data_IF_717318739871
#
_entry.id   IF_717318739871
#
_cell.length_a   1.000
_cell.length_b   1.000
_cell.length_c   1.000
_cell.angle_alpha   90.00
_cell.angle_beta   90.00
_cell.angle_gamma   90.00
#
_symmetry.space_group_name_H-M   'P 1'
#
loop_
_entity.id
_entity.type
_entity.pdbx_description
1 polymer ?
#
# COMPACT_ATOMS: atom_id res chain seq x y z
N UNK A 1 18.38 -46.20 12.14
CA UNK A 1 17.86 -44.69 11.97
C UNK A 1 17.68 -43.88 10.98
N UNK A 2 16.79 -43.43 10.80
CA UNK A 2 15.69 -43.21 9.49
C UNK A 2 16.12 -41.42 9.73
N UNK A 3 17.32 -40.99 8.65
CA UNK A 3 17.69 -39.32 8.20
C UNK A 3 16.44 -38.35 8.44
N UNK A 4 16.12 -37.69 9.26
CA UNK A 4 15.03 -36.54 8.78
C UNK A 4 15.45 -36.27 7.79
N UNK A 5 14.79 -36.28 6.87
CA UNK A 5 14.69 -35.54 5.47
C UNK A 5 14.67 -34.35 5.48
N UNK A 6 15.12 -33.29 5.86
CA UNK A 6 15.09 -31.42 5.93
C UNK A 6 14.81 -31.25 4.11
N UNK A 7 13.59 -31.56 3.38
CA UNK A 7 13.56 -31.31 2.29
C UNK A 7 13.25 -29.62 2.22
N UNK A 8 14.15 -29.28 1.89
CA UNK A 8 13.80 -27.50 1.25
C UNK A 8 12.67 -27.32 0.81
N UNK A 9 11.57 -26.56 1.68
CA UNK A 9 10.10 -26.05 1.35
C UNK A 9 10.03 -25.46 0.08
N UNK A 10 9.13 -25.98 -0.86
CA UNK A 10 8.82 -24.97 -2.14
C UNK A 10 8.12 -23.97 -1.67
N UNK A 11 7.93 -22.59 -2.12
CA UNK A 11 6.85 -21.82 -2.16
C UNK A 11 5.65 -21.69 -1.24
N UNK A 12 5.49 -21.28 0.05
CA UNK A 12 4.95 -21.83 1.46
C UNK A 12 3.57 -20.85 0.80
N UNK A 13 2.37 -20.82 1.35
CA UNK A 13 1.13 -20.19 1.81
C UNK A 13 1.70 -19.16 2.58
N UNK A 14 1.33 -17.56 2.75
CA UNK A 14 1.42 -16.65 3.62
C UNK A 14 0.07 -16.39 4.41
N UNK A 15 0.29 -16.78 5.95
CA UNK A 15 -1.07 -16.15 6.32
C UNK A 15 -0.36 -14.68 7.05
N UNK A 16 -1.44 -13.99 6.95
CA UNK A 16 -1.33 -12.50 7.98
C UNK A 16 -2.30 -12.59 9.06
N UNK A 17 -1.54 -12.33 10.52
CA UNK A 17 -2.27 -12.37 11.47
C UNK A 17 -2.13 -10.88 11.93
N UNK A 18 -3.26 -10.26 12.83
CA UNK A 18 -3.64 -8.89 13.81
C UNK A 18 -4.42 -9.40 14.80
N UNK A 19 -3.51 -8.77 16.50
CA UNK A 19 -4.38 -9.18 16.98
C UNK A 19 -4.59 -10.86 17.94
N UNK A 20 -3.69 -11.49 17.05
CA UNK A 20 -3.83 -13.25 17.38
C UNK A 20 -4.85 -13.40 16.31
N UNK A 21 -5.61 -12.71 15.32
CA UNK A 21 -6.88 -13.39 14.82
C UNK A 21 -5.93 -13.10 12.92
N UNK A 22 -6.28 -14.43 12.47
CA UNK A 22 -5.78 -14.35 11.17
C UNK A 22 -6.52 -13.48 9.99
N UNK A 23 -5.95 -12.22 9.70
CA UNK A 23 -6.47 -11.11 9.23
C UNK A 23 -6.64 -11.58 7.65
N UNK A 24 -5.67 -12.97 7.01
CA UNK A 24 -6.18 -13.20 5.50
C UNK A 24 -4.54 -13.61 4.70
N UNK A 25 -5.36 -14.06 3.51
CA UNK A 25 -3.68 -14.94 3.05
C UNK A 25 -3.19 -13.67 1.89
N UNK A 26 -1.97 -13.34 2.18
CA UNK A 26 -0.87 -12.80 1.53
C UNK A 26 -0.59 -13.00 0.12
N UNK A 27 0.04 -12.33 -0.86
CA UNK A 27 0.41 -12.92 -2.21
C UNK A 27 1.92 -13.13 -2.22
N UNK A 28 2.53 -12.04 -1.41
CA UNK A 28 3.72 -12.39 -0.91
C UNK A 28 4.22 -11.32 0.22
N UNK A 29 4.96 -11.12 1.30
CA UNK A 29 5.41 -10.77 2.23
C UNK A 29 7.09 -10.61 2.74
N UNK A 30 7.37 -9.76 3.34
CA UNK A 30 9.08 -9.31 3.20
C UNK A 30 9.40 -8.53 4.32
N UNK A 31 11.20 -8.36 4.69
CA UNK A 31 11.13 -7.43 5.87
C UNK A 31 10.85 -8.43 7.10
N UNK A 32 11.21 -7.32 7.83
CA UNK A 32 10.47 -7.43 9.55
C UNK A 32 12.57 -7.96 9.77
N UNK A 33 13.84 -8.29 9.29
CA UNK A 33 14.72 -8.43 9.60
C UNK A 33 15.59 -7.63 11.22
N UNK A 34 16.17 -8.55 11.52
CA UNK A 34 16.93 -7.55 12.66
C UNK A 34 18.21 -7.09 12.10
N UNK A 35 18.45 -6.34 12.31
CA UNK A 35 19.57 -5.58 11.52
C UNK A 35 20.74 -5.16 12.48
N UNK A 36 21.96 -4.57 12.63
CA UNK A 36 22.85 -3.75 13.08
C UNK A 36 23.88 -3.03 11.99
N UNK A 37 24.10 -1.80 12.47
CA UNK A 37 25.11 -1.02 11.98
C UNK A 37 26.59 -1.97 12.70
N UNK A 38 27.44 -1.77 12.11
CA UNK A 38 28.69 -2.21 11.83
C UNK A 38 29.68 -0.81 12.38
N UNK A 39 30.12 -0.60 14.23
CA UNK A 39 30.80 0.14 14.04
C UNK A 39 32.53 0.09 14.05
N UNK A 40 33.17 0.96 13.55
CA UNK A 40 34.75 0.74 13.41
C UNK A 40 35.65 1.96 14.43
N UNK A 41 36.12 1.32 15.28
CA UNK A 41 36.96 2.61 16.31
C UNK A 41 38.45 2.71 15.53
N UNK A 42 38.69 3.81 16.00
CA UNK A 42 40.09 4.59 15.99
C UNK A 42 40.95 3.36 15.84
N UNK A 43 42.16 3.36 14.81
CA UNK A 43 43.12 2.70 14.84
C UNK A 43 44.07 2.29 16.21
N UNK A 44 44.33 1.25 17.03
CA UNK A 44 44.75 1.44 18.00
C UNK A 44 46.71 0.87 17.44
N UNK A 45 47.56 0.91 18.60
CA UNK A 45 48.35 0.22 18.35
C UNK A 45 48.97 -1.30 17.79
N UNK A 46 48.33 -1.69 17.69
CA UNK A 46 47.99 -2.94 17.27
C UNK A 46 48.29 -3.18 15.73
N UNK A 47 47.98 -1.80 15.10
CA UNK A 47 47.33 -1.37 13.96
C UNK A 47 46.12 -1.87 13.24
N UNK A 48 45.34 -2.61 13.86
CA UNK A 48 43.92 -3.31 13.88
C UNK A 48 42.69 -2.32 13.99
N UNK A 49 42.00 -1.95 13.09
CA UNK A 49 40.79 -1.14 13.14
C UNK A 49 39.76 -2.61 13.73
N UNK A 50 39.61 -2.38 15.20
CA UNK A 50 38.58 -2.98 15.62
C UNK A 50 36.78 -2.88 15.21
N UNK A 51 35.98 -3.63 15.37
CA UNK A 51 34.52 -3.71 15.07
C UNK A 51 33.77 -3.98 16.09
N UNK A 52 32.91 -2.88 16.27
CA UNK A 52 31.69 -3.59 16.95
C UNK A 52 30.28 -3.50 16.49
N UNK A 53 29.06 -4.43 16.75
CA UNK A 53 28.30 -4.14 16.44
C UNK A 53 26.64 -2.78 17.39
N UNK A 54 26.13 -2.34 16.74
CA UNK A 54 25.50 -1.15 17.04
C UNK A 54 24.54 -1.75 17.92
N UNK A 55 23.31 -0.66 18.04
CA UNK A 55 21.86 -1.19 18.57
C UNK A 55 20.93 -2.35 17.89
N UNK A 56 20.55 -2.97 17.59
CA UNK A 56 19.79 -3.36 17.06
C UNK A 56 18.59 -3.07 16.39
N UNK A 57 18.11 -3.27 14.98
CA UNK A 57 17.05 -2.37 14.47
C UNK A 57 16.09 -3.48 13.70
N UNK A 58 14.76 -3.47 13.64
CA UNK A 58 14.21 -4.36 12.76
C UNK A 58 13.72 -3.28 11.07
N UNK A 59 13.67 -4.01 10.15
CA UNK A 59 13.72 -3.61 9.22
C UNK A 59 11.90 -3.60 8.87
N UNK A 60 11.49 -3.01 8.29
CA UNK A 60 9.66 -2.59 7.64
C UNK A 60 9.39 -3.93 6.94
N UNK A 61 7.99 -4.23 7.20
CA UNK A 61 7.87 -5.60 6.64
C UNK A 61 6.36 -4.89 5.68
N UNK A 62 7.08 -5.69 4.66
CA UNK A 62 6.03 -5.00 3.11
C UNK A 62 4.80 -6.22 3.23
N UNK A 63 3.51 -5.82 2.88
CA UNK A 63 2.82 -7.04 2.79
C UNK A 63 2.09 -6.73 1.23
N UNK A 64 2.22 -8.00 0.06
CA UNK A 64 1.20 -7.24 -0.58
C UNK A 64 -0.28 -8.42 -0.90
N UNK A 65 -1.16 -7.42 -1.21
CA UNK A 65 -2.73 -8.62 -0.51
C UNK A 65 -4.02 -7.95 -1.80
N UNK A 66 -4.92 -9.00 -1.48
CA UNK A 66 -5.60 -8.57 -2.67
C UNK A 66 -6.98 -7.82 -1.83
N UNK A 67 -8.24 -8.10 -2.15
CA UNK A 67 -9.37 -7.88 -1.29
C UNK A 67 -9.63 -8.96 -0.82
N UNK A 68 -8.75 -9.80 0.02
CA UNK A 68 -9.48 -11.08 0.39
C UNK A 68 -8.85 -10.63 1.71
N UNK A 69 -8.82 -9.91 2.31
CA UNK A 69 -8.46 -9.19 3.89
C UNK A 69 -9.94 -8.90 5.43
N UNK A 70 -9.32 -9.57 6.43
CA UNK A 70 -10.21 -9.20 7.10
C UNK A 70 -11.06 -7.63 7.53
N UNK A 71 -12.08 -7.62 8.19
CA UNK A 71 -12.49 -6.37 8.47
C UNK A 71 -11.26 -5.48 9.56
N UNK A 72 -10.51 -5.97 10.48
CA UNK A 72 -9.64 -5.24 11.38
C UNK A 72 -8.42 -4.77 10.85
N UNK A 73 -8.20 -5.61 9.32
CA UNK A 73 -7.51 -4.81 8.87
C UNK A 73 -7.93 -3.75 7.99
N UNK A 74 -8.70 -3.63 7.01
CA UNK A 74 -8.64 -2.40 6.41
C UNK A 74 -9.44 -1.04 7.44
N UNK A 75 -9.94 -1.59 8.47
CA UNK A 75 -9.84 -0.40 9.45
C UNK A 75 -8.91 -0.17 9.55
N UNK A 76 -7.96 -0.76 10.27
CA UNK A 76 -6.24 -0.35 10.25
C UNK A 76 -5.89 0.73 9.43
N UNK A 77 -5.98 0.38 7.92
CA UNK A 77 -5.68 1.27 6.55
C UNK A 77 -6.55 2.51 7.11
N UNK A 78 -7.75 2.48 7.39
CA UNK A 78 -9.10 3.52 7.32
C UNK A 78 -8.44 4.28 8.35
N UNK A 79 -8.52 3.58 9.60
CA UNK A 79 -7.70 4.94 10.79
C UNK A 79 -6.59 5.61 10.51
N UNK A 80 -5.81 4.42 9.65
CA UNK A 80 -4.35 5.93 8.83
C UNK A 80 -4.74 6.86 8.13
N UNK A 81 -5.45 6.54 7.35
CA UNK A 81 -6.11 7.89 6.09
C UNK A 81 -6.76 8.70 7.19
N UNK A 82 -7.65 8.43 8.51
CA UNK A 82 -8.40 9.28 9.10
C UNK A 82 -7.47 9.67 10.18
N UNK A 83 -6.04 9.96 10.67
CA UNK A 83 -5.17 10.17 11.11
C UNK A 83 -4.89 9.75 12.49
N UNK A 84 -5.54 8.30 12.42
CA UNK A 84 -5.39 7.68 13.72
C UNK A 84 -4.36 6.70 13.76
N UNK A 85 -3.08 6.85 14.43
CA UNK A 85 -2.12 5.77 14.40
C UNK A 85 -2.33 4.69 15.68
N UNK A 86 -2.90 3.86 15.13
CA UNK A 86 -2.88 2.27 15.74
C UNK A 86 -1.80 1.50 15.71
N UNK A 87 -1.50 0.81 16.37
CA UNK A 87 -0.54 0.36 16.59
C UNK A 87 -0.85 -1.49 16.86
N UNK A 88 -0.30 -2.41 16.04
CA UNK A 88 -0.56 -3.66 16.29
C UNK A 88 0.16 -4.71 16.16
N UNK A 89 -0.18 -5.63 17.49
CA UNK A 89 1.17 -6.91 17.81
C UNK A 89 -0.09 -8.03 16.41
N UNK A 90 0.68 -8.66 15.82
CA UNK A 90 0.60 -10.08 14.67
C UNK A 90 1.77 -10.57 14.92
N UNK A 91 1.35 -11.45 13.58
CA UNK A 91 1.98 -12.77 12.75
C UNK A 91 2.03 -12.63 11.55
N UNK A 92 3.90 -12.82 10.87
CA UNK A 92 3.65 -13.46 9.16
C UNK A 92 3.83 -14.98 9.53
N UNK A 93 2.89 -15.43 9.18
CA UNK A 93 2.69 -17.20 9.01
C UNK A 93 3.36 -17.68 7.62
N UNK A 94 4.10 -18.61 7.66
CA UNK A 94 4.37 -19.28 6.32
C UNK A 94 3.89 -20.68 7.09
N UNK A 95 3.18 -21.18 5.75
CA UNK A 95 2.02 -22.40 6.26
C UNK A 95 2.94 -23.62 4.59
N UNK A 96 2.48 -24.58 4.82
CA UNK A 96 2.81 -25.38 3.54
C UNK A 96 1.46 -25.53 3.03
N UNK A 97 1.42 -26.56 2.09
CA UNK A 97 0.37 -26.60 1.30
C UNK A 97 -1.13 -27.24 2.04
N UNK A 98 -0.83 -27.67 2.87
CA UNK A 98 -2.22 -27.90 3.82
C UNK A 98 -2.11 -27.21 4.56
N UNK A 99 -1.79 -26.10 4.51
CA UNK A 99 -2.50 -24.65 5.49
C UNK A 99 -1.62 -24.70 6.81
N UNK A 100 -0.50 -25.70 7.02
CA UNK A 100 -0.43 -25.98 8.60
C UNK A 100 1.34 -25.20 8.63
N UNK A 101 0.73 -24.81 9.86
CA UNK A 101 1.63 -23.82 10.05
C UNK A 101 3.23 -24.44 10.33
N UNK A 102 4.26 -23.78 9.79
CA UNK A 102 5.96 -24.06 9.41
C UNK A 102 6.76 -23.49 10.34
N UNK A 103 6.35 -21.68 10.23
CA UNK A 103 7.28 -21.28 10.38
C UNK A 103 6.53 -19.90 11.13
N UNK A 104 6.56 -18.85 11.95
CA UNK A 104 5.74 -17.30 12.39
C UNK A 104 6.89 -15.94 12.76
N UNK A 105 6.71 -15.44 12.16
CA UNK A 105 7.57 -14.38 12.82
C UNK A 105 6.57 -12.94 13.28
N UNK A 106 6.43 -13.24 14.27
CA UNK A 106 6.11 -11.92 15.61
C UNK A 106 6.42 -10.80 15.30
N UNK A 107 5.42 -9.88 14.89
CA UNK A 107 5.83 -8.41 15.15
C UNK A 107 4.96 -7.85 16.61
N UNK A 108 5.88 -6.59 16.78
CA UNK A 108 5.44 -5.96 18.30
C UNK A 108 4.93 -4.79 17.99
N UNK A 109 3.72 -4.37 18.03
CA UNK A 109 3.12 -2.72 18.09
C UNK A 109 3.82 -2.28 17.09
N UNK A 110 3.53 -2.86 15.30
CA UNK A 110 3.53 -2.59 14.28
C UNK A 110 2.81 -1.39 14.31
N UNK A 111 3.07 -0.08 13.30
CA UNK A 111 2.69 0.82 12.47
C UNK A 111 2.70 0.68 11.29
N UNK A 112 1.57 1.66 10.68
CA UNK A 112 1.17 1.25 9.18
C UNK A 112 1.92 2.48 8.85
N UNK A 113 3.24 2.43 7.97
CA UNK A 113 3.87 3.55 7.49
C UNK A 113 3.88 3.80 5.86
N UNK A 114 3.57 2.45 4.85
CA UNK A 114 2.91 3.37 3.77
C UNK A 114 1.61 2.24 3.23
N UNK A 115 0.73 2.65 2.40
CA UNK A 115 -0.05 2.56 1.98
C UNK A 115 -0.43 2.53 0.22
N UNK A 116 -0.22 1.80 -0.72
CA UNK A 116 0.43 1.72 -2.03
C UNK A 116 -0.89 1.07 -2.80
N UNK A 117 -1.60 1.54 -3.66
CA UNK A 117 -2.47 0.92 -4.37
C UNK A 117 -1.87 0.96 -5.60
N UNK A 118 -2.17 -0.14 -6.64
CA UNK A 118 -1.95 -0.38 -8.01
C UNK A 118 -2.23 1.10 -8.85
N UNK A 119 -0.57 1.27 -10.14
CA UNK A 119 -1.43 1.63 -11.25
C UNK A 119 -2.40 1.04 -11.84
N UNK A 120 -3.64 1.99 -11.95
CA UNK A 120 -4.88 1.86 -12.37
C UNK A 120 -4.28 1.99 -14.75
N UNK A 121 -5.12 1.02 -15.41
CA UNK A 121 -5.36 1.05 -16.63
C UNK A 121 -6.08 -0.05 -17.55
N UNK A 122 -6.78 0.65 -17.94
CA UNK A 122 -8.43 0.43 -18.78
C UNK A 122 -8.01 -0.97 -19.28
N UNK A 123 -6.66 -1.48 -20.27
CA UNK A 123 -6.28 -1.87 -20.86
C UNK A 123 -5.86 -3.60 -19.82
N UNK A 124 -5.35 -3.26 -18.68
CA UNK A 124 -4.81 -3.93 -17.87
C UNK A 124 -5.79 -5.39 -17.67
N UNK A 125 -4.97 -6.62 -17.77
CA UNK A 125 -6.06 -8.36 -17.17
C UNK A 125 -5.18 -8.67 -15.77
N UNK A 126 -3.97 -7.84 -15.66
CA UNK A 126 -2.86 -8.58 -14.33
C UNK A 126 -3.80 -8.26 -13.06
N UNK A 127 -4.11 -9.09 -12.54
CA UNK A 127 -4.80 -9.14 -10.73
C UNK A 127 -4.15 -7.63 -10.41
N UNK A 128 -4.83 -7.11 -9.67
CA UNK A 128 -4.28 -5.99 -8.57
C UNK A 128 -4.29 -6.01 -7.39
N UNK A 129 -3.18 -5.69 -6.80
CA UNK A 129 -2.69 -5.52 -5.45
C UNK A 129 -2.45 -4.63 -4.44
N UNK A 130 -2.39 -4.69 -3.57
CA UNK A 130 -2.76 -3.28 -2.52
C UNK A 130 -0.91 -3.86 -1.83
N UNK A 131 -0.28 -3.01 -1.46
CA UNK A 131 1.02 -2.54 -1.00
C UNK A 131 1.02 -1.96 0.42
N UNK A 132 1.32 -2.80 1.69
CA UNK A 132 0.87 -2.07 2.82
C UNK A 132 2.45 -2.60 3.83
N UNK A 133 2.88 -0.98 4.25
CA UNK A 133 4.58 -1.54 4.80
C UNK A 133 3.80 -1.10 6.35
N UNK A 134 5.18 -1.59 6.99
CA UNK A 134 4.57 -1.68 8.34
C UNK A 134 6.13 -1.93 9.36
N UNK A 135 5.99 -0.58 10.18
CA UNK A 135 7.66 -0.42 11.29
C UNK A 135 6.81 -1.22 12.31
N UNK A 136 7.70 -2.17 12.39
CA UNK A 136 7.65 -2.86 14.00
C UNK A 136 8.60 -2.51 14.65
N UNK A 137 8.30 -2.53 16.12
CA UNK A 137 9.24 -1.85 17.56
C UNK A 137 10.29 -3.12 17.71
N UNK A 138 9.91 -4.20 17.18
CA UNK A 138 10.68 -5.59 17.02
C UNK A 138 10.20 -7.01 16.23
N UNK A 139 10.50 -7.53 15.83
CA UNK A 139 10.01 -9.05 15.50
C UNK A 139 10.83 -10.50 16.13
N UNK A 140 9.94 -11.48 16.18
CA UNK A 140 10.68 -12.54 16.81
C UNK A 140 10.18 -14.10 16.30
N UNK A 141 11.56 -14.38 15.44
CA UNK A 141 11.01 -15.55 14.37
C UNK A 141 10.92 -16.55 15.30
N UNK A 142 9.64 -17.65 15.46
CA UNK A 142 9.33 -19.07 16.10
C UNK A 142 9.13 -20.26 15.14
N UNK A 143 9.07 -20.89 15.40
CA UNK A 143 9.31 -22.50 14.69
C UNK A 143 7.41 -22.90 14.58
N UNK A 144 6.90 -22.89 13.65
CA UNK A 144 5.98 -23.22 13.28
C UNK A 144 5.29 -24.37 14.29
N UNK A 145 3.94 -24.30 14.92
CA UNK A 145 3.31 -25.29 15.87
C UNK A 145 2.30 -26.57 15.51
N UNK A 146 2.60 -26.36 13.52
CA UNK A 146 1.85 -27.04 12.72
C UNK A 146 0.56 -27.41 12.68
N UNK A 147 -0.35 -26.57 13.32
CA UNK A 147 -1.72 -26.49 13.18
C UNK A 147 -2.00 -25.85 11.80
N UNK A 148 -3.79 -25.98 11.55
CA UNK A 148 -3.68 -25.65 10.03
C UNK A 148 -4.50 -24.00 10.73
N UNK A 149 -3.98 -23.01 9.73
CA UNK A 149 -4.93 -21.87 9.57
C UNK A 149 -6.15 -21.55 8.98
N UNK A 150 -6.61 -22.97 8.88
CA UNK A 150 -7.64 -22.92 7.99
C UNK A 150 -7.66 -22.40 6.43
N UNK A 151 -8.11 -23.11 5.37
CA UNK A 151 -7.92 -22.92 4.09
C UNK A 151 -8.00 -21.35 3.53
N UNK A 152 -7.60 -21.07 2.76
CA UNK A 152 -8.19 -19.96 1.92
C UNK A 152 -9.61 -20.52 1.20
N UNK A 153 -10.58 -19.09 2.60
CA UNK A 153 -12.08 -19.51 2.82
C UNK A 153 -13.15 -20.68 2.08
N UNK A 154 -13.09 -22.25 2.00
CA UNK A 154 -14.11 -22.70 1.37
C UNK A 154 -15.35 -22.48 1.67
N UNK A 155 -15.90 -21.18 1.97
CA UNK A 155 -16.77 -21.04 2.36
C UNK A 155 -17.10 -19.08 2.05
N UNK A 156 -16.47 -18.19 2.23
CA UNK A 156 -16.32 -16.81 1.47
C UNK A 156 -16.35 -16.91 0.17
N UNK A 157 -17.15 -15.50 -0.69
CA UNK A 157 -17.39 -15.45 -2.07
C UNK A 157 -16.06 -15.37 -2.41
N UNK A 158 -15.73 -15.84 -4.02
CA UNK A 158 -14.77 -16.43 -4.41
C UNK A 158 -14.10 -15.20 -4.08
N UNK A 159 -12.82 -14.53 -3.55
CA UNK A 159 -12.01 -13.71 -3.77
C UNK A 159 -12.31 -12.29 -4.85
N UNK A 160 -12.92 -11.51 -4.77
CA UNK A 160 -13.71 -10.86 -6.11
C UNK A 160 -12.57 -10.12 -6.95
N UNK A 161 -12.21 -10.45 -8.36
CA UNK A 161 -11.30 -10.72 -9.06
C UNK A 161 -11.39 -8.96 -8.98
N UNK A 162 -10.01 -8.46 -8.31
CA UNK A 162 -9.71 -7.14 -8.47
C UNK A 162 -8.97 -6.89 -9.38
N UNK A 163 -9.25 -6.06 -10.65
CA UNK A 163 -7.98 -5.67 -11.92
C UNK A 163 -7.95 -4.41 -12.10
N UNK A 164 -6.85 -3.94 -11.96
CA UNK A 164 -6.36 -2.55 -12.44
C UNK A 164 -7.45 -1.44 -13.34
N UNK A 165 -8.52 -2.59 -14.77
CA UNK A 165 -8.91 -1.70 -15.69
C UNK A 165 -10.26 -1.46 -15.04
N UNK A 166 -10.57 -2.12 -14.16
CA UNK A 166 -11.92 -1.83 -13.24
C UNK A 166 -12.15 -1.08 -12.29
N UNK A 167 -12.19 0.34 -13.12
CA UNK A 167 -12.02 1.53 -11.73
C UNK A 167 -13.39 2.45 -12.50
N UNK A 168 -13.39 3.94 -11.83
CA UNK A 168 -14.39 5.16 -11.87
C UNK A 168 -13.54 6.31 -11.30
N UNK A 169 -13.19 7.40 -12.05
CA UNK A 169 -13.15 8.47 -11.25
C UNK A 169 -14.00 9.18 -11.77
N UNK A 170 -14.09 10.18 -10.43
CA UNK A 170 -14.91 11.23 -10.54
C UNK A 170 -14.63 12.82 -10.68
N UNK A 171 -14.44 13.89 -10.55
CA UNK A 171 -13.93 14.87 -10.36
C UNK A 171 -15.20 16.26 -10.11
N UNK A 172 -15.01 16.99 -9.01
CA UNK A 172 -16.71 18.04 -8.71
C UNK A 172 -16.32 18.72 -10.85
N UNK A 173 -17.46 18.64 -11.76
CA UNK A 173 -17.75 19.64 -12.86
C UNK A 173 -16.63 18.82 -14.05
N UNK A 174 -15.64 17.60 -14.10
CA UNK A 174 -14.96 17.46 -15.15
C UNK A 174 -15.22 16.40 -15.18
N UNK A 175 -15.22 16.18 -16.92
CA UNK A 175 -15.72 15.13 -17.47
C UNK A 175 -14.43 13.66 -17.37
N UNK A 176 -14.74 12.69 -16.25
CA UNK A 176 -13.60 11.66 -16.68
C UNK A 176 -13.86 10.47 -17.03
N UNK A 177 -15.10 10.32 -18.01
CA UNK A 177 -15.94 9.13 -18.74
C UNK A 177 -14.36 8.70 -19.71
N UNK A 178 -13.81 9.35 -20.33
CA UNK A 178 -12.41 8.61 -20.62
C UNK A 178 -10.85 8.59 -20.51
N UNK A 179 -11.18 8.72 -19.28
CA UNK A 179 -9.57 8.48 -17.93
C UNK A 179 -9.63 7.00 -18.30
N UNK A 180 -8.46 6.96 -19.03
CA UNK A 180 -8.51 5.40 -19.28
C UNK A 180 -7.03 5.02 -18.36
N UNK A 181 -6.12 5.77 -17.57
CA UNK A 181 -4.79 5.51 -16.89
C UNK A 181 -4.53 6.16 -15.78
N UNK A 182 -4.41 5.53 -14.92
CA UNK A 182 -4.37 6.69 -13.21
C UNK A 182 -2.90 5.86 -13.05
N UNK A 183 -1.91 6.93 -12.05
CA UNK A 183 -0.93 6.50 -12.01
C UNK A 183 -1.41 5.35 -10.45
N UNK A 184 -0.11 5.08 -9.63
CA UNK A 184 -0.12 4.33 -8.85
C UNK A 184 -0.41 5.49 -7.54
N UNK A 185 -0.89 5.30 -6.43
CA UNK A 185 -1.22 5.83 -5.28
C UNK A 185 -0.60 5.17 -4.28
N UNK A 186 0.42 6.18 -3.88
CA UNK A 186 1.26 6.16 -2.68
C UNK A 186 1.26 6.68 -1.24
N UNK A 187 -0.04 6.69 -0.53
CA UNK A 187 0.19 7.39 0.90
C UNK A 187 0.97 6.65 1.66
N UNK A 188 1.70 7.88 2.26
CA UNK A 188 3.27 7.49 3.38
C UNK A 188 2.79 7.94 4.85
N UNK A 189 2.76 7.53 5.58
CA UNK A 189 2.97 8.01 7.07
C UNK A 189 4.85 8.18 7.65
N UNK A 190 4.72 9.55 7.27
CA UNK A 190 6.58 9.81 7.63
C UNK A 190 6.06 9.54 9.46
N UNK A 191 7.41 8.75 10.07
CA UNK A 191 7.76 8.65 11.68
C UNK A 191 9.08 9.74 11.58
N UNK A 192 8.89 10.00 13.20
CA UNK A 192 10.01 10.54 13.40
C UNK A 192 10.40 9.79 14.35
N UNK A 193 11.31 9.12 14.95
CA UNK A 193 12.44 8.44 15.62
C UNK A 193 12.67 9.06 16.76
N UNK A 194 12.41 8.93 17.80
CA UNK A 194 12.68 9.63 18.73
C UNK A 194 13.82 9.26 20.11
N UNK A 195 14.92 9.54 20.10
CA UNK A 195 16.09 8.52 20.70
C UNK A 195 15.97 8.92 21.94
N UNK A 196 14.88 7.93 23.20
CA UNK A 196 14.46 8.25 24.63
C UNK A 196 15.98 8.15 25.17
N UNK A 197 16.38 8.96 25.81
CA UNK A 197 17.90 8.52 26.99
C UNK A 197 18.61 7.67 26.32
N UNK A 198 19.24 7.00 28.02
CA UNK A 198 20.52 5.98 28.09
C UNK A 198 20.11 4.43 27.86
N UNK A 199 18.55 4.24 27.45
CA UNK A 199 17.83 3.12 27.09
C UNK A 199 17.89 3.03 25.67
N UNK A 200 17.90 2.01 25.06
CA UNK A 200 18.23 1.86 23.61
C UNK A 200 17.02 1.49 23.03
N UNK A 201 15.53 2.03 23.41
CA UNK A 201 14.42 2.03 22.72
C UNK A 201 14.11 3.33 22.02
N UNK A 202 14.01 3.21 20.98
CA UNK A 202 13.29 4.32 19.72
C UNK A 202 11.81 4.13 19.56
N UNK A 203 11.31 5.18 20.50
CA UNK A 203 9.52 5.62 20.02
C UNK A 203 9.56 6.25 18.97
N UNK A 204 9.05 5.07 17.98
CA UNK A 204 8.66 5.85 16.86
C UNK A 204 7.05 7.02 16.62
N UNK A 205 7.10 8.19 16.25
CA UNK A 205 5.94 8.77 16.57
C UNK A 205 5.69 9.14 15.20
N UNK A 206 4.88 9.22 14.97
CA UNK A 206 3.94 9.52 13.60
C UNK A 206 3.61 10.68 13.01
N UNK A 207 4.50 11.74 12.35
CA UNK A 207 4.43 13.22 11.97
C UNK A 207 2.89 13.59 11.20
N UNK A 208 2.64 13.02 9.92
CA UNK A 208 1.78 13.69 8.86
C UNK A 208 1.89 12.22 7.56
N UNK A 209 0.74 12.64 7.13
CA UNK A 209 0.83 11.79 6.24
C UNK A 209 1.02 12.76 5.13
N UNK A 210 2.01 12.16 3.80
CA UNK A 210 2.25 12.54 2.79
C UNK A 210 1.02 12.05 1.64
N UNK A 211 0.61 12.59 1.13
CA UNK A 211 -0.85 12.40 0.07
C UNK A 211 0.17 12.37 -1.29
N UNK A 212 -0.04 11.84 -2.27
CA UNK A 212 0.97 11.47 -3.37
C UNK A 212 -0.65 12.63 -4.38
N UNK A 213 0.56 13.36 -5.45
CA UNK A 213 -0.49 13.77 -6.57
C UNK A 213 -1.25 12.77 -7.11
N UNK A 214 -2.50 12.99 -7.96
CA UNK A 214 -3.41 12.17 -8.71
C UNK A 214 -2.80 12.39 -9.81
N UNK A 215 -2.24 11.41 -10.73
CA UNK A 215 -2.07 11.62 -12.28
C UNK A 215 -2.96 10.56 -13.25
N UNK A 216 -3.59 11.47 -14.05
CA UNK A 216 -4.19 11.14 -14.74
C UNK A 216 -4.05 11.14 -16.36
N UNK A 217 -4.44 9.87 -17.32
CA UNK A 217 -3.89 9.90 -18.49
C UNK A 217 -5.91 10.08 -19.24
N UNK A 218 -6.14 11.01 -19.95
CA UNK A 218 -7.87 10.81 -20.47
C UNK A 218 -7.60 11.41 -22.40
N UNK A 219 -8.47 10.75 -22.58
CA UNK A 219 -8.97 11.14 -24.22
C UNK A 219 -8.25 12.68 -24.68
N UNK A 220 -7.78 13.20 -25.61
CA UNK A 220 -7.49 14.86 -25.97
C UNK A 220 -9.05 15.30 -25.93
N UNK A 221 -9.64 14.64 -26.81
CA UNK A 221 -10.91 15.21 -27.56
C UNK A 221 -12.47 14.90 -26.25
N UNK A 222 -11.78 14.47 -24.96
CA UNK A 222 -12.86 14.95 -23.44
C UNK A 222 -12.11 15.70 -22.96
N UNK A 223 -10.58 16.18 -23.02
CA UNK A 223 -10.02 16.63 -21.84
C UNK A 223 -10.51 17.91 -21.74
N UNK A 224 -11.32 18.85 -22.64
CA UNK A 224 -11.44 20.61 -22.71
C UNK A 224 -11.80 21.02 -21.30
N UNK A 225 -13.21 20.63 -20.32
CA UNK A 225 -13.09 20.56 -18.70
C UNK A 225 -11.29 21.10 -18.57
N UNK A 226 -10.63 20.30 -18.60
CA UNK A 226 -9.51 20.15 -17.83
C UNK A 226 -8.50 21.40 -18.51
N UNK A 227 -8.69 21.62 -19.87
CA UNK A 227 -7.75 22.50 -20.23
C UNK A 227 -8.88 24.03 -19.95
N UNK A 228 -9.46 24.18 -19.81
CA UNK A 228 -10.47 25.10 -19.40
C UNK A 228 -10.09 25.33 -17.42
N UNK A 229 -10.14 24.21 -16.51
CA UNK A 229 -9.80 24.48 -15.52
C UNK A 229 -8.15 24.51 -15.17
N UNK A 230 -7.12 24.21 -15.96
CA UNK A 230 -6.01 24.48 -15.89
C UNK A 230 -5.60 25.67 -16.27
N UNK A 231 -6.40 26.70 -17.56
CA UNK A 231 -6.16 28.22 -17.61
C UNK A 231 -6.60 28.98 -16.82
N UNK A 232 -8.06 28.62 -15.84
CA UNK A 232 -8.13 29.23 -14.93
C UNK A 232 -7.46 29.33 -13.72
N UNK A 233 -7.28 28.39 -13.12
CA UNK A 233 -6.77 27.71 -12.44
C UNK A 233 -5.22 28.17 -12.23
N UNK A 234 -4.47 27.54 -13.13
CA UNK A 234 -2.86 28.13 -13.24
C UNK A 234 -2.74 29.42 -13.96
N UNK A 235 -2.73 29.34 -15.14
CA UNK A 235 -2.36 30.19 -15.77
C UNK A 235 -3.09 31.90 -15.26
N UNK A 236 -4.32 31.47 -15.03
CA UNK A 236 -5.25 32.90 -14.80
C UNK A 236 -4.85 32.92 -13.22
N UNK A 237 -4.44 32.54 -12.60
CA UNK A 237 -4.44 32.56 -10.93
C UNK A 237 -5.01 32.17 -10.00
N UNK A 238 -6.31 31.42 -10.30
CA UNK A 238 -7.53 31.47 -9.89
C UNK A 238 -7.59 30.26 -9.06
N UNK A 239 -6.61 30.49 -8.42
CA UNK A 239 -6.03 28.99 -7.37
C UNK A 239 -6.42 29.11 -6.03
N UNK A 240 -7.32 30.39 -4.95
CA UNK A 240 -7.35 29.69 -4.20
C UNK A 240 -8.75 28.27 -3.78
N UNK A 241 -8.52 28.13 -2.09
CA UNK A 241 -9.59 26.80 -1.59
C UNK A 241 -11.14 26.48 -2.09
N UNK A 242 -11.74 27.81 -2.34
CA UNK A 242 -12.43 27.91 -3.24
C UNK A 242 -13.15 27.02 -4.57
N UNK A 243 -11.75 27.15 -5.39
CA UNK A 243 -11.87 26.72 -6.75
C UNK A 243 -11.27 24.92 -6.95
N UNK A 244 -10.49 24.46 -5.97
CA UNK A 244 -10.98 23.45 -5.77
C UNK A 244 -11.60 21.92 -6.00
N UNK A 245 -11.22 20.88 -6.19
CA UNK A 245 -12.27 20.27 -6.70
C UNK A 245 -12.46 19.06 -5.66
N UNK A 246 -13.15 18.55 -5.10
CA UNK A 246 -13.31 17.20 -4.32
C UNK A 246 -13.77 15.90 -5.68
N UNK A 247 -13.04 14.79 -5.72
CA UNK A 247 -13.55 13.78 -6.09
C UNK A 247 -13.45 12.36 -5.48
N UNK A 248 -13.94 10.89 -6.00
CA UNK A 248 -13.53 9.66 -5.78
C UNK A 248 -13.03 9.27 -6.78
N UNK A 249 -12.41 8.43 -6.64
CA UNK A 249 -11.78 6.81 -7.06
C UNK A 249 -12.17 5.72 -6.72
N UNK A 250 -13.15 4.94 -7.60
CA UNK A 250 -13.94 3.92 -7.22
C UNK A 250 -13.18 2.68 -7.47
N UNK A 251 -12.52 1.59 -7.14
CA UNK A 251 -12.28 0.22 -7.73
C UNK A 251 -13.08 -1.02 -7.11
N UNK A 252 -14.14 -1.41 -8.55
CA UNK A 252 -14.45 -1.84 -8.82
C UNK A 252 -14.67 -3.40 -9.61
N UNK A 253 -15.53 -4.42 -8.87
CA UNK A 253 -15.54 -5.79 -8.99
C UNK A 253 -15.76 -6.46 -10.88
N UNK A 254 -15.42 -7.10 -11.35
CA UNK A 254 -15.28 -7.53 -12.57
C UNK A 254 -16.96 -6.99 -13.24
N UNK A 255 -18.08 -7.06 -12.29
CA UNK A 255 -19.56 -6.46 -13.36
C UNK A 255 -19.74 -4.98 -13.33
N UNK A 256 -18.37 -4.33 -12.89
CA UNK A 256 -18.42 -2.94 -12.65
C UNK A 256 -19.82 -2.34 -11.49
N UNK A 257 -20.61 -3.39 -10.83
CA UNK A 257 -21.60 -2.65 -10.04
C UNK A 257 -20.71 -2.72 -8.93
N UNK A 258 -20.27 -3.43 -7.83
CA UNK A 258 -19.85 -3.33 -6.84
C UNK A 258 -18.75 -2.52 -6.51
N UNK A 259 -18.54 -1.47 -5.77
CA UNK A 259 -17.14 -1.07 -5.10
C UNK A 259 -16.53 -2.00 -4.21
N UNK A 260 -15.64 -2.03 -4.35
CA UNK A 260 -14.57 -2.67 -3.80
C UNK A 260 -13.60 -1.75 -2.63
N UNK A 261 -13.23 -1.00 -3.34
CA UNK A 261 -12.30 -0.12 -2.33
C UNK A 261 -12.89 1.64 -3.12
N UNK A 262 -12.71 2.54 -2.24
CA UNK A 262 -13.15 4.03 -2.54
C UNK A 262 -11.73 5.02 -2.05
N UNK A 263 -11.61 5.56 -2.60
CA UNK A 263 -10.80 6.93 -2.23
C UNK A 263 -11.21 8.07 -2.41
N UNK A 264 -11.77 8.89 -1.50
CA UNK A 264 -12.33 10.47 -1.54
C UNK A 264 -11.02 11.38 -1.69
N UNK A 265 -10.83 12.44 -2.37
CA UNK A 265 -10.16 13.03 -2.63
C UNK A 265 -10.92 14.61 -2.40
N UNK A 266 -9.90 15.43 -1.03
CA UNK A 266 -10.54 16.74 -0.95
C UNK A 266 -9.48 17.71 -0.93
N UNK A 267 -9.53 19.17 -1.76
CA UNK A 267 -8.86 19.86 -2.10
C UNK A 267 -7.74 19.48 -3.50
N UNK A 268 -8.44 18.97 -4.55
CA UNK A 268 -7.70 19.03 -5.27
C UNK A 268 -7.30 19.97 -6.52
N UNK A 269 -6.31 20.28 -6.53
CA UNK A 269 -5.31 21.37 -7.42
C UNK A 269 -5.09 20.74 -8.78
N UNK A 270 -5.61 20.96 -10.17
CA UNK A 270 -4.23 21.33 -11.02
C UNK A 270 -3.07 21.80 -11.36
N UNK A 271 -1.90 21.12 -11.31
CA UNK A 271 -1.22 22.33 -12.04
C UNK A 271 0.09 21.70 -13.13
N UNK A 272 -0.51 20.99 -13.83
CA UNK A 272 0.12 20.37 -15.41
C UNK A 272 -1.01 20.03 -15.92
N UNK A 273 -0.94 19.74 -17.25
CA UNK A 273 -1.45 19.31 -18.24
C UNK A 273 -0.26 18.88 -19.17
N UNK A 274 -0.18 18.15 -19.85
CA UNK A 274 0.86 17.67 -21.00
C UNK A 274 0.23 16.91 -22.07
N UNK A 275 0.29 16.95 -23.28
CA UNK A 275 -0.04 16.01 -24.15
C UNK A 275 1.02 15.09 -24.71
N UNK A 276 0.61 13.96 -24.73
CA UNK A 276 1.33 12.80 -25.09
C UNK A 276 1.96 13.52 -26.60
N UNK A 277 3.08 12.55 -26.95
CA UNK A 277 4.10 13.53 -27.77
C UNK A 277 3.09 12.74 -29.28
N UNK A 278 2.36 13.33 -30.00
CA UNK A 278 1.59 12.60 -31.01
C UNK A 278 2.74 12.46 -32.79
N UNK A 279 2.63 11.36 -33.19
CA UNK A 279 3.43 10.84 -34.68
C UNK A 279 2.57 11.14 -35.46
N UNK A 280 3.01 11.80 -36.67
CA UNK A 280 2.22 11.92 -38.31
C UNK A 280 1.72 10.47 -38.31
N UNK A 281 0.95 10.64 -38.95
CA UNK A 281 -0.15 9.85 -39.55
C UNK A 281 -0.12 8.66 -38.91
N UNK A 282 0.08 8.42 -37.25
CA UNK A 282 -0.54 7.60 -36.28
C UNK A 282 -1.93 7.23 -35.83
N UNK A 283 -3.12 6.34 -36.12
CA UNK A 283 -4.19 6.35 -35.73
C UNK A 283 -4.61 6.26 -34.05
N UNK A 284 -3.69 6.30 -34.15
CA UNK A 284 -3.57 6.73 -31.99
C UNK A 284 -4.46 7.49 -31.83
N UNK A 285 -5.25 7.29 -30.49
CA UNK A 285 -6.10 7.69 -29.87
C UNK A 285 -4.88 9.20 -29.34
N UNK A 286 -5.24 9.96 -29.47
CA UNK A 286 -4.13 11.65 -28.79
C UNK A 286 -4.55 11.52 -27.07
N UNK A 287 -3.31 11.73 -26.39
CA UNK A 287 -3.80 11.55 -24.96
C UNK A 287 -3.46 12.89 -24.29
N UNK A 288 -4.20 13.38 -23.13
CA UNK A 288 -3.31 14.42 -22.63
C UNK A 288 -3.23 13.65 -21.13
N UNK A 289 -1.97 14.05 -20.30
CA UNK A 289 -1.82 13.60 -18.70
C UNK A 289 -1.85 15.15 -18.01
N UNK A 290 -3.17 14.86 -17.13
CA UNK A 290 -3.19 15.94 -16.05
C UNK A 290 -2.60 15.28 -14.69
N UNK A 291 -2.05 16.58 -14.32
CA UNK A 291 -0.99 16.18 -12.68
C UNK A 291 -1.78 17.10 -12.15
N UNK A 292 -3.02 16.60 -10.90
CA UNK A 292 -3.71 17.13 -9.72
C UNK A 292 -2.61 16.91 -7.94
N UNK A 293 -2.41 17.53 -7.60
CA UNK A 293 -2.48 17.90 -6.24
C UNK A 293 -3.25 17.54 -5.28
N UNK A 294 -3.56 16.67 -4.40
CA UNK A 294 -4.59 16.26 -3.41
C UNK A 294 -4.21 17.04 -1.97
N UNK A 295 -4.78 17.55 -1.00
CA UNK A 295 -4.83 17.58 0.40
C UNK A 295 -4.72 16.67 0.92
N UNK A 296 -5.95 15.97 1.00
CA UNK A 296 -6.92 14.82 1.77
C UNK A 296 -7.44 13.65 0.86
N UNK A 297 -6.76 12.34 1.41
CA UNK A 297 -7.95 11.32 1.03
C UNK A 297 -8.10 10.29 2.18
N UNK A 298 -9.44 10.02 1.80
CA UNK A 298 -10.08 9.07 2.86
C UNK A 298 -10.35 7.41 2.11
N UNK A 299 -10.12 6.81 3.24
CA UNK A 299 -10.42 5.44 2.32
C UNK A 299 -11.22 5.24 3.12
N UNK A 300 -12.39 4.17 2.22
CA UNK A 300 -13.54 3.66 2.64
C UNK A 300 -12.99 2.05 1.81
N UNK A 301 -13.83 0.96 2.65
CA UNK A 301 -13.90 -0.23 1.91
C UNK A 301 -15.31 -1.00 2.28
N UNK A 302 -15.64 -1.98 1.48
CA UNK A 302 -16.96 -3.00 1.25
C UNK A 302 -16.82 -3.69 2.14
N UNK A 303 -18.25 -4.46 2.89
CA UNK A 303 -17.99 -5.59 3.43
C UNK A 303 -18.53 -7.22 2.55
N UNK A 304 -18.51 -6.64 1.09
CA UNK A 304 -18.59 -7.94 0.32
C UNK A 304 -16.98 -8.22 0.00
N UNK A 305 -16.11 -7.36 0.49
CA UNK A 305 -14.65 -7.59 0.39
C UNK A 305 -13.63 -8.23 1.28
N UNK A 306 -14.78 -8.52 2.66
CA UNK A 306 -14.55 -9.06 3.51
C UNK A 306 -13.78 -10.57 3.54
N UNK A 307 -13.03 -11.02 4.06
CA UNK A 307 -12.76 -12.90 4.51
C UNK A 307 -13.75 -12.86 5.65
N UNK A 308 -14.30 -14.22 5.57
CA UNK A 308 -15.32 -14.75 6.86
C UNK A 308 -14.29 -15.18 7.72
#
# INVERSE_FOLDING_TARGET
MATNNQRSYTAGKYGFEIGGVLAGWVKDVFGGHATSDVISETIGPDHVIHKHIAGVKYEDITVNCGTGMSKGFYEWIKATFDHKYIRHDGAIITADYDYKERSRKDFVRALITEIGFPALDAASKDAAKMTVKLAPEYTRVKKGDGKSLGGASKGGSPQKKWLPSNFRLTIDGLDCTRVNKIEALVVKQKIVENPVGELRDYEKEPAHLEIPNLVITLAESHAHDFYTWHEDFVINGNNGDDKEKNGTLEFLSPDLKEVLFKIAFNHAGIFRLEEEKAEAHSENIRRVKAELYVEEMKFEYHSGVLWA
#
